data_IF_890581952148
#
_entry.id   IF_890581952148
#
_cell.length_a   1.000
_cell.length_b   1.000
_cell.length_c   1.000
_cell.angle_alpha   90.00
_cell.angle_beta   90.00
_cell.angle_gamma   90.00
#
_symmetry.space_group_name_H-M   'P 1'
#
loop_
_entity.id
_entity.type
_entity.pdbx_description
1 polymer ?
#
# COMPACT_ATOMS: atom_id res chain seq x y z
N UNK A 1 -1.76 25.42 -30.17
CA UNK A 1 -1.57 24.69 -29.39
C UNK A 1 -2.34 24.69 -28.50
N UNK A 2 -2.56 23.23 -28.37
CA UNK A 2 -3.88 22.30 -27.51
C UNK A 2 -2.83 21.69 -25.95
N UNK A 3 -2.58 22.66 -25.08
CA UNK A 3 -2.18 21.90 -23.71
C UNK A 3 -3.20 21.71 -22.91
N UNK A 4 -2.94 20.29 -22.90
CA UNK A 4 -4.15 19.72 -22.13
C UNK A 4 -4.45 20.12 -20.71
N UNK A 5 -5.46 20.51 -20.24
CA UNK A 5 -5.46 20.94 -18.78
C UNK A 5 -6.40 19.37 -18.17
N UNK A 6 -5.73 18.70 -17.28
CA UNK A 6 -6.19 18.13 -16.89
C UNK A 6 -5.04 17.65 -15.50
N UNK A 7 -5.88 18.46 -14.54
CA UNK A 7 -5.19 17.68 -13.36
C UNK A 7 -6.27 18.02 -12.58
N UNK A 8 -7.09 17.44 -12.47
CA UNK A 8 -8.15 17.37 -10.76
C UNK A 8 -8.71 16.12 -10.75
N UNK A 9 -7.82 15.01 -10.84
CA UNK A 9 -8.03 13.27 -10.28
C UNK A 9 -7.12 13.15 -9.00
N UNK A 10 -7.07 13.80 -8.26
CA UNK A 10 -5.99 13.34 -7.33
C UNK A 10 -6.66 11.78 -7.18
N UNK A 11 -6.13 10.50 -7.04
CA UNK A 11 -6.40 9.50 -6.20
C UNK A 11 -6.81 9.43 -4.84
N UNK A 12 -8.14 9.22 -4.69
CA UNK A 12 -8.91 8.96 -3.21
C UNK A 12 -7.95 8.06 -2.57
N UNK A 13 -7.21 8.00 -2.02
CA UNK A 13 -6.12 7.13 -1.41
C UNK A 13 -6.68 5.78 -1.25
N UNK A 14 -5.62 5.07 -0.83
CA UNK A 14 -6.59 3.27 -0.44
C UNK A 14 -6.96 3.12 0.78
N UNK A 15 -7.93 2.30 0.97
CA UNK A 15 -8.25 1.67 2.19
C UNK A 15 -8.01 0.42 1.87
N UNK A 16 -7.56 -0.25 3.29
CA UNK A 16 -7.11 -1.60 3.42
C UNK A 16 -8.00 -2.35 4.29
N UNK A 17 -8.49 -2.96 4.80
CA UNK A 17 -9.30 -3.72 5.24
C UNK A 17 -9.06 -5.41 5.40
N UNK A 18 -8.43 -5.99 6.58
CA UNK A 18 -7.99 -7.82 6.74
C UNK A 18 -9.09 -8.25 7.37
N UNK A 19 -9.62 -9.05 6.38
CA UNK A 19 -10.51 -9.78 7.08
C UNK A 19 -10.54 -11.73 6.90
N UNK A 20 -10.66 -12.14 8.12
CA UNK A 20 -10.68 -13.45 8.01
C UNK A 20 -12.03 -13.97 7.26
N UNK A 21 -12.21 -15.11 6.44
CA UNK A 21 -12.90 -15.43 5.45
C UNK A 21 -13.65 -16.73 6.14
N UNK A 22 -14.65 -17.28 7.02
CA UNK A 22 -15.16 -18.69 7.31
C UNK A 22 -14.79 -19.52 5.75
N UNK A 23 -14.84 -21.00 5.89
CA UNK A 23 -14.44 -21.78 4.35
C UNK A 23 -15.56 -22.43 4.16
N UNK A 24 -16.45 -22.59 4.98
CA UNK A 24 -17.87 -23.72 4.78
C UNK A 24 -19.01 -22.31 4.64
N UNK A 25 -18.81 -21.05 5.33
CA UNK A 25 -20.15 -20.53 5.15
C UNK A 25 -19.68 -19.04 4.30
N UNK A 26 -18.52 -18.90 3.61
CA UNK A 26 -18.13 -17.55 3.40
C UNK A 26 -18.07 -16.24 3.58
N UNK A 27 -18.66 -16.22 4.93
CA UNK A 27 -18.78 -15.12 5.21
C UNK A 27 -17.55 -14.12 6.27
N UNK A 28 -17.25 -13.28 6.11
CA UNK A 28 -16.61 -12.29 6.01
C UNK A 28 -16.14 -11.34 7.54
N UNK A 29 -15.17 -11.83 7.93
CA UNK A 29 -14.98 -11.13 9.49
C UNK A 29 -13.99 -10.32 9.43
N UNK A 30 -14.20 -8.99 10.02
CA UNK A 30 -13.30 -7.99 10.09
C UNK A 30 -12.46 -8.23 11.47
N UNK A 31 -11.00 -9.11 11.26
CA UNK A 31 -9.86 -9.49 11.83
C UNK A 31 -9.28 -7.73 12.40
N UNK A 32 -8.91 -6.54 11.37
CA UNK A 32 -8.11 -5.56 11.89
C UNK A 32 -9.12 -3.94 11.43
N UNK A 33 -8.87 -3.03 12.26
CA UNK A 33 -9.41 -1.78 12.34
C UNK A 33 -8.69 -1.44 10.70
N UNK A 34 -9.93 -0.86 9.70
CA UNK A 34 -9.53 -0.34 8.64
C UNK A 34 -8.58 0.42 8.75
N UNK A 35 -7.71 0.54 7.90
CA UNK A 35 -7.03 1.63 7.77
C UNK A 35 -6.56 2.45 6.05
N UNK A 36 -6.77 3.87 6.24
CA UNK A 36 -6.55 4.25 4.78
C UNK A 36 -5.24 5.19 5.24
N UNK A 37 -4.90 4.89 3.71
CA UNK A 37 -3.70 5.17 3.26
C UNK A 37 -3.92 6.47 2.10
N UNK A 38 -2.99 7.35 2.52
CA UNK A 38 -3.27 8.91 1.59
C UNK A 38 -3.14 8.77 0.39
N UNK A 39 -3.65 9.80 -1.03
CA UNK A 39 -2.74 9.53 -1.71
C UNK A 39 -1.12 9.60 -1.72
N UNK A 40 -0.32 9.20 -2.70
CA UNK A 40 1.08 9.25 -2.60
C UNK A 40 1.15 10.47 -3.04
N UNK A 41 1.55 11.45 -3.03
CA UNK A 41 2.16 13.09 -3.79
C UNK A 41 3.25 12.81 -4.61
N UNK A 42 4.23 11.19 -4.75
CA UNK A 42 4.74 11.57 -6.05
C UNK A 42 4.52 10.06 -6.96
N UNK A 43 5.02 9.80 -8.22
CA UNK A 43 4.51 8.55 -8.88
C UNK A 43 6.03 8.04 -7.91
N UNK A 44 6.21 6.88 -7.66
CA UNK A 44 7.22 5.68 -7.00
C UNK A 44 7.75 5.73 -8.58
N UNK A 45 9.17 5.76 -9.02
CA UNK A 45 9.87 6.04 -10.40
C UNK A 45 11.02 4.82 -10.09
N UNK A 46 11.08 4.26 -9.03
CA UNK A 46 11.58 3.30 -8.49
C UNK A 46 11.38 2.22 -8.29
N UNK A 47 11.33 0.80 -8.62
CA UNK A 47 11.41 -0.30 -8.13
C UNK A 47 12.65 -0.87 -6.98
N UNK A 48 13.55 -0.16 -6.52
CA UNK A 48 14.36 -0.16 -5.51
C UNK A 48 13.38 -0.14 -4.18
N UNK A 49 13.32 -1.15 -3.66
CA UNK A 49 12.74 -1.39 -2.63
C UNK A 49 13.90 -0.95 -1.28
N UNK A 50 13.90 -0.44 -0.77
CA UNK A 50 14.72 0.13 0.62
C UNK A 50 15.09 -1.18 1.14
N UNK A 51 16.22 -1.42 1.57
CA UNK A 51 17.00 -2.50 2.57
C UNK A 51 16.18 -3.07 3.45
N UNK A 52 15.71 -4.09 3.63
CA UNK A 52 14.91 -5.14 4.98
C UNK A 52 15.22 -4.21 6.26
N UNK A 53 13.93 -3.74 6.86
CA UNK A 53 14.78 -2.67 7.75
C UNK A 53 14.26 -3.98 9.25
N UNK A 54 14.11 -5.29 9.17
CA UNK A 54 13.63 -6.03 10.09
C UNK A 54 14.81 -6.07 10.44
N UNK A 55 14.74 -6.95 11.74
CA UNK A 55 15.67 -7.22 12.95
C UNK A 55 16.58 -8.93 12.75
N UNK A 56 16.03 -9.45 11.37
CA UNK A 56 16.44 -10.68 10.86
C UNK A 56 17.68 -9.88 9.69
N UNK A 57 17.09 -9.00 9.32
CA UNK A 57 17.67 -8.65 8.16
C UNK A 57 18.88 -7.69 8.11
N UNK A 58 18.50 -6.59 9.26
CA UNK A 58 19.41 -5.58 10.34
C UNK A 58 20.86 -6.03 10.21
N UNK A 59 21.35 -7.42 11.03
CA UNK A 59 22.42 -8.33 11.26
C UNK A 59 23.31 -8.53 10.70
N UNK A 60 22.50 -8.61 9.07
CA UNK A 60 23.59 -9.12 7.86
C UNK A 60 24.10 -7.95 6.94
N UNK A 61 25.01 -7.50 7.64
CA UNK A 61 26.06 -6.44 7.11
C UNK A 61 26.51 -7.45 5.71
N UNK A 62 26.13 -7.65 4.51
CA UNK A 62 26.63 -8.00 3.42
C UNK A 62 28.22 -7.36 2.67
N UNK A 63 29.30 -8.73 3.40
CA UNK A 63 30.41 -8.28 2.68
C UNK A 63 30.23 -7.96 1.43
#
# INVERSE_FOLDING_TARGET
>A
MATTERDETKHPGLTIGIYRVDPETRVRTLVRAKRTLAPVDEPVDSLTFPPCGCSRCAGRSNP
#
